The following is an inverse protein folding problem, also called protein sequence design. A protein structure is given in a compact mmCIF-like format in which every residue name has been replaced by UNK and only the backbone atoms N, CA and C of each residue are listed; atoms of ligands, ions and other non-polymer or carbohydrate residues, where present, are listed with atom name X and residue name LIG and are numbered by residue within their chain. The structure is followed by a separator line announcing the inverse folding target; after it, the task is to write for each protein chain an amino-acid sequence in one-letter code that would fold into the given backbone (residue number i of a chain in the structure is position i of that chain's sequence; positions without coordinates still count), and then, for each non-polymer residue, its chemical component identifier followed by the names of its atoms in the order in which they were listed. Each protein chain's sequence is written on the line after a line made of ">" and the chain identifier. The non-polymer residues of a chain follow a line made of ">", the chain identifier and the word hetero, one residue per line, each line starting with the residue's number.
data_IF_552591729781
#
_entry.id   IF_552591729781
#
_cell.length_a   1.000
_cell.length_b   1.000
_cell.length_c   1.000
_cell.angle_alpha   90.00
_cell.angle_beta   90.00
_cell.angle_gamma   90.00
#
_symmetry.space_group_name_H-M   'P 1'
#
loop_
_entity.id
_entity.type
_entity.pdbx_description
1 polymer ?
#
# COMPACT_ATOMS: atom_id res chain seq x y z
N UNK A 1 -20.26 -90.01 2.70
CA UNK A 1 -21.44 -90.13 2.63
C UNK A 1 -21.80 -88.57 2.96
N UNK A 2 -22.51 -87.84 2.12
CA UNK A 2 -23.66 -87.44 2.02
C UNK A 2 -25.12 -86.85 2.80
N UNK A 3 -24.98 -85.52 2.38
CA UNK A 3 -26.21 -84.64 3.13
C UNK A 3 -25.92 -83.60 3.11
N UNK A 4 -26.32 -82.59 2.44
CA UNK A 4 -26.71 -81.31 2.95
C UNK A 4 -28.43 -81.63 3.71
N UNK A 5 -28.69 -81.25 4.73
CA UNK A 5 -29.99 -80.02 4.09
C UNK A 5 -29.85 -78.45 5.13
N UNK A 6 -29.67 -77.23 4.47
CA UNK A 6 -30.83 -76.21 4.51
C UNK A 6 -30.69 -75.18 5.71
N UNK A 7 -30.17 -74.17 5.11
CA UNK A 7 -30.65 -73.21 5.87
C UNK A 7 -31.32 -72.05 5.50
N UNK A 8 -32.22 -71.26 5.00
CA UNK A 8 -33.07 -70.51 4.74
C UNK A 8 -32.26 -68.81 5.37
N UNK A 9 -31.85 -67.75 5.07
CA UNK A 9 -33.29 -66.93 3.96
C UNK A 9 -32.83 -65.94 3.70
N UNK A 10 -33.51 -65.42 2.61
CA UNK A 10 -33.32 -64.18 1.83
C UNK A 10 -32.85 -62.89 2.49
N UNK A 11 -31.06 -62.59 1.62
CA UNK A 11 -31.23 -60.98 2.57
C UNK A 11 -31.23 -60.67 0.65
N UNK A 12 -32.57 -60.32 0.31
CA UNK A 12 -32.65 -59.24 -0.59
C UNK A 12 -31.82 -58.32 -0.67
N UNK A 13 -30.68 -58.26 -1.70
CA UNK A 13 -29.64 -56.76 -1.89
C UNK A 13 -30.93 -56.26 -3.18
N UNK A 14 -31.35 -55.41 -3.09
CA UNK A 14 -32.75 -54.49 -3.59
C UNK A 14 -31.17 -53.74 -4.09
N UNK A 15 -30.31 -53.87 -5.68
CA UNK A 15 -30.20 -52.81 -6.35
C UNK A 15 -30.99 -51.74 -6.58
N UNK A 16 -30.67 -50.77 -6.43
CA UNK A 16 -31.75 -49.37 -6.45
C UNK A 16 -31.89 -49.20 -8.17
N UNK A 17 -32.42 -49.90 -9.20
CA UNK A 17 -32.47 -49.19 -10.05
C UNK A 17 -33.24 -47.60 -10.13
N UNK A 18 -32.67 -47.17 -11.56
CA UNK A 18 -32.79 -45.57 -11.79
C UNK A 18 -34.14 -45.18 -11.03
N UNK A 19 -33.69 -43.76 -10.19
CA UNK A 19 -34.93 -42.96 -10.23
C UNK A 19 -35.80 -42.95 -10.87
N UNK A 20 -37.46 -42.29 -10.60
CA UNK A 20 -38.07 -42.15 -11.23
C UNK A 20 -38.27 -40.97 -10.97
N UNK A 21 -38.73 -40.18 -12.52
CA UNK A 21 -38.85 -38.82 -12.55
C UNK A 21 -39.69 -38.32 -11.66
N UNK A 22 -40.56 -38.64 -10.57
CA UNK A 22 -40.97 -38.19 -9.39
C UNK A 22 -39.96 -38.14 -8.14
N UNK A 23 -39.68 -39.21 -8.38
CA UNK A 23 -38.26 -39.13 -7.12
C UNK A 23 -37.29 -38.30 -6.93
N UNK A 24 -36.79 -37.84 -8.88
CA UNK A 24 -35.95 -36.91 -9.54
C UNK A 24 -36.69 -35.24 -8.69
N UNK A 25 -37.76 -35.27 -8.95
CA UNK A 25 -38.35 -33.72 -8.82
C UNK A 25 -38.33 -33.26 -7.28
N UNK A 26 -39.08 -34.38 -6.13
CA UNK A 26 -38.73 -34.59 -4.80
C UNK A 26 -37.41 -34.40 -4.25
N UNK A 27 -36.46 -33.86 -4.46
CA UNK A 27 -35.55 -33.99 -4.29
C UNK A 27 -34.95 -32.10 -4.24
N UNK A 28 -35.92 -31.48 -5.05
CA UNK A 28 -35.91 -30.25 -5.20
C UNK A 28 -36.72 -29.36 -3.97
N UNK A 29 -38.09 -30.32 -3.26
CA UNK A 29 -38.75 -30.12 -2.16
C UNK A 29 -37.88 -30.14 -0.96
N UNK A 30 -36.78 -30.61 -0.78
CA UNK A 30 -35.98 -30.31 0.32
C UNK A 30 -34.57 -29.63 0.10
N UNK A 31 -34.41 -28.91 -0.80
CA UNK A 31 -33.52 -27.95 -1.32
C UNK A 31 -33.55 -26.42 -0.55
N UNK A 32 -33.08 -26.21 0.22
CA UNK A 32 -33.21 -24.67 0.86
C UNK A 32 -32.32 -23.50 0.42
N UNK A 33 -33.15 -23.26 -0.60
CA UNK A 33 -32.96 -21.86 -1.78
C UNK A 33 -32.31 -20.81 -0.65
N UNK A 34 -33.37 -20.67 0.16
CA UNK A 34 -33.21 -19.02 0.91
C UNK A 34 -32.13 -19.03 1.58
N UNK A 35 -31.91 -20.26 2.40
CA UNK A 35 -30.12 -20.78 2.75
C UNK A 35 -29.03 -20.37 2.35
N UNK A 36 -29.20 -21.03 1.28
CA UNK A 36 -27.96 -20.76 0.20
C UNK A 36 -28.35 -19.21 0.11
N UNK A 37 -29.24 -18.61 -0.60
CA UNK A 37 -29.20 -17.39 -0.96
C UNK A 37 -28.21 -16.54 0.12
N UNK A 38 -28.92 -16.21 1.05
CA UNK A 38 -28.74 -16.12 2.48
C UNK A 38 -26.97 -16.06 3.12
N UNK A 39 -26.57 -17.39 2.61
CA UNK A 39 -24.91 -17.60 2.95
C UNK A 39 -24.13 -17.06 1.75
N UNK A 40 -24.59 -17.00 0.39
CA UNK A 40 -24.21 -16.32 -0.48
C UNK A 40 -24.06 -14.61 -0.74
N UNK A 41 -25.16 -13.70 -0.07
CA UNK A 41 -25.34 -12.70 0.55
C UNK A 41 -24.21 -12.23 1.99
N UNK A 42 -24.08 -13.09 3.20
CA UNK A 42 -23.50 -12.71 3.76
C UNK A 42 -22.15 -12.55 3.35
N UNK A 43 -21.26 -13.68 2.59
CA UNK A 43 -20.13 -13.65 2.00
C UNK A 43 -19.67 -12.90 1.12
N UNK A 44 -20.91 -11.98 0.60
CA UNK A 44 -20.45 -10.90 -0.33
C UNK A 44 -20.34 -9.43 0.30
N UNK A 45 -20.70 -9.87 1.18
CA UNK A 45 -20.77 -8.69 2.86
C UNK A 45 -19.27 -8.87 3.22
N UNK A 46 -18.74 -9.93 3.38
CA UNK A 46 -17.85 -9.81 3.92
C UNK A 46 -16.59 -9.91 3.18
N UNK A 47 -16.58 -10.56 1.38
CA UNK A 47 -15.96 -10.00 0.61
C UNK A 47 -16.10 -8.53 0.72
N UNK A 48 -17.34 -7.45 0.21
CA UNK A 48 -16.65 -6.03 0.47
C UNK A 48 -16.32 -5.56 1.87
N UNK A 49 -16.42 -5.94 2.87
CA UNK A 49 -15.56 -5.58 3.75
C UNK A 49 -13.62 -5.98 3.55
N UNK A 50 -13.64 -7.16 2.86
CA UNK A 50 -12.30 -7.08 3.09
C UNK A 50 -11.63 -6.31 2.00
N UNK A 51 -12.80 -5.95 0.67
CA UNK A 51 -12.37 -5.34 0.14
C UNK A 51 -12.10 -3.85 0.05
N UNK A 52 -12.72 -2.78 1.02
CA UNK A 52 -13.00 -1.53 2.01
C UNK A 52 -11.56 -2.38 2.54
N UNK A 53 -11.19 -2.94 3.28
CA UNK A 53 -10.15 -2.87 4.32
C UNK A 53 -8.60 -2.76 3.69
N UNK A 54 -8.83 -3.76 2.20
CA UNK A 54 -7.55 -4.04 1.69
C UNK A 54 -7.56 -2.55 1.45
N UNK A 55 -8.24 -1.74 0.69
CA UNK A 55 -7.94 -0.37 0.35
C UNK A 55 -7.94 0.33 1.14
N UNK A 56 -8.20 0.64 2.30
CA UNK A 56 -7.55 1.82 3.63
C UNK A 56 -6.09 1.17 3.80
N UNK A 57 -5.84 -0.34 4.04
CA UNK A 57 -4.40 -0.57 4.51
C UNK A 57 -3.35 -0.44 3.11
N UNK A 58 -3.77 -0.23 2.03
CA UNK A 58 -2.72 0.32 0.91
C UNK A 58 -3.06 1.66 1.12
N UNK A 59 -3.83 2.46 1.03
CA UNK A 59 -3.82 3.98 1.31
C UNK A 59 -2.98 4.36 2.43
N UNK A 60 -3.01 3.40 3.62
CA UNK A 60 -2.39 4.09 5.15
C UNK A 60 -0.70 3.65 4.38
N UNK A 61 -0.38 2.61 4.02
CA UNK A 61 0.95 2.35 3.39
C UNK A 61 1.60 3.00 2.47
N UNK A 62 0.60 3.71 1.64
CA UNK A 62 1.62 4.69 0.65
C UNK A 62 1.61 6.30 1.22
N UNK A 63 0.71 6.29 2.12
CA UNK A 63 0.66 7.68 2.52
C UNK A 63 1.74 7.67 3.75
N UNK A 64 2.25 6.50 4.42
CA UNK A 64 3.48 6.29 5.39
C UNK A 64 4.93 6.58 4.60
N UNK A 65 4.93 5.15 3.17
CA UNK A 65 5.85 5.48 2.56
C UNK A 65 6.22 6.47 1.35
N UNK A 66 5.30 7.77 1.35
CA UNK A 66 5.02 8.94 1.21
C UNK A 66 5.60 9.96 1.94
N UNK A 67 4.98 10.06 3.71
CA UNK A 67 5.66 10.40 4.75
C UNK A 67 7.78 10.05 5.10
N UNK A 68 7.25 8.56 4.60
CA UNK A 68 9.35 8.30 4.94
C UNK A 68 10.33 9.21 3.79
N UNK A 69 9.34 9.32 2.63
CA UNK A 69 10.30 9.14 1.41
C UNK A 69 10.27 11.32 1.74
N UNK A 70 9.74 11.83 2.03
CA UNK A 70 9.81 13.05 2.59
C UNK A 70 10.59 13.28 3.62
N UNK A 71 10.58 12.36 4.80
CA UNK A 71 11.59 12.86 5.80
C UNK A 71 12.80 12.33 5.30
N UNK A 72 13.16 11.76 4.44
CA UNK A 72 14.98 11.38 4.21
C UNK A 72 14.83 12.42 2.92
N UNK A 73 14.25 12.96 2.27
CA UNK A 73 14.42 14.30 1.48
C UNK A 73 14.90 15.47 2.59
N UNK A 74 14.04 16.06 3.45
CA UNK A 74 14.37 16.65 4.18
C UNK A 74 15.59 16.31 5.22
N UNK A 75 15.80 15.49 5.72
CA UNK A 75 17.14 14.91 5.89
C UNK A 75 18.43 14.94 5.16
N UNK A 76 18.17 14.53 3.86
CA UNK A 76 19.59 14.74 2.85
C UNK A 76 19.62 16.87 2.72
N UNK A 77 18.41 17.04 2.99
CA UNK A 77 18.37 18.87 2.29
C UNK A 77 19.06 19.35 3.43
N UNK A 78 19.30 19.03 5.15
CA UNK A 78 19.60 19.67 5.53
C UNK A 78 21.20 18.61 6.46
N UNK A 79 21.45 17.53 5.79
CA UNK A 79 23.39 17.51 5.85
C UNK A 79 23.54 18.62 5.14
N UNK A 80 23.17 18.54 3.64
CA UNK A 80 23.67 19.76 2.52
C UNK A 80 24.01 20.88 3.14
N UNK A 81 22.35 21.49 4.30
CA UNK A 81 22.68 22.73 4.42
C UNK A 81 23.86 23.09 5.35
N UNK A 82 24.06 21.52 6.31
CA UNK A 82 25.20 22.08 6.94
C UNK A 82 26.57 22.04 7.04
N UNK A 83 26.65 21.03 5.90
CA UNK A 83 28.08 20.88 4.72
C UNK A 83 28.13 22.04 4.18
N UNK A 84 27.06 22.99 3.78
CA UNK A 84 27.48 24.33 3.07
C UNK A 84 27.84 25.83 4.45
N UNK A 85 26.94 25.31 5.87
CA UNK A 85 27.59 26.27 6.61
C UNK A 85 28.86 26.04 6.91
N UNK A 86 29.33 24.59 6.97
CA UNK A 86 30.72 24.48 7.42
C UNK A 86 31.58 25.30 5.94
N UNK A 87 31.35 25.08 4.84
CA UNK A 87 32.36 25.90 3.74
C UNK A 87 32.36 27.09 3.92
N UNK A 88 30.76 28.09 4.38
CA UNK A 88 30.49 29.45 4.66
C UNK A 88 31.97 29.68 5.75
N UNK A 89 31.82 29.10 6.79
CA UNK A 89 32.53 29.10 7.80
C UNK A 89 33.69 29.04 7.60
N UNK A 90 34.34 28.59 6.26
CA UNK A 90 35.88 28.14 6.25
C UNK A 90 35.90 28.97 5.09
N UNK A 91 35.06 30.17 4.72
CA UNK A 91 35.40 31.43 3.78
C UNK A 91 35.21 30.80 2.16
N UNK A 92 34.56 29.43 1.95
CA UNK A 92 34.65 28.54 0.82
C UNK A 92 33.37 29.35 0.59
N UNK A 93 32.86 30.44 0.03
CA UNK A 93 31.56 30.75 -0.72
C UNK A 93 31.01 29.95 -2.10
N UNK A 94 31.69 29.57 -2.76
CA UNK A 94 31.21 29.09 -3.77
C UNK A 94 30.82 27.65 -3.74
N UNK A 95 31.64 26.97 -2.78
CA UNK A 95 31.54 25.59 -2.73
C UNK A 95 30.58 25.50 -1.37
N UNK A 96 29.76 26.85 -0.68
CA UNK A 96 29.03 26.48 0.23
C UNK A 96 27.70 27.24 -0.88
N UNK A 97 27.27 28.14 -1.74
CA UNK A 97 26.51 28.32 -2.80
C UNK A 97 25.90 26.87 -3.43
N UNK A 98 27.33 25.89 -3.91
CA UNK A 98 26.96 24.47 -4.65
C UNK A 98 25.88 23.60 -3.84
N UNK A 99 26.61 23.39 -2.59
CA UNK A 99 25.95 22.78 -1.62
C UNK A 99 24.48 23.54 -0.63
N UNK A 100 24.01 24.49 -0.88
CA UNK A 100 22.11 24.84 -0.69
C UNK A 100 21.90 25.04 -1.70
N UNK A 101 21.83 25.33 -3.26
CA UNK A 101 21.35 24.92 -4.11
C UNK A 101 21.31 23.11 -4.19
N UNK A 102 21.98 22.25 -3.90
CA UNK A 102 21.75 21.13 -4.14
C UNK A 102 21.05 20.52 -2.94
N UNK A 103 20.78 21.39 -1.79
CA UNK A 103 19.82 21.45 -0.66
C UNK A 103 18.23 21.70 -1.03
N UNK A 104 18.08 22.71 -1.91
CA UNK A 104 17.10 23.89 -2.73
C UNK A 104 16.46 22.22 -3.43
N UNK A 105 17.14 21.31 -4.54
CA UNK A 105 16.77 20.59 -4.75
C UNK A 105 15.71 19.44 -4.52
N UNK A 106 15.55 19.24 -2.82
CA UNK A 106 15.16 18.51 -2.07
C UNK A 106 13.78 18.98 -1.16
N UNK A 107 14.47 20.70 -0.95
CA UNK A 107 13.35 21.29 -0.09
C UNK A 107 13.46 22.88 -0.79
N UNK A 108 13.00 22.64 -2.25
CA UNK A 108 12.80 24.37 -2.82
C UNK A 108 11.59 25.31 -2.50
N UNK A 109 11.17 25.29 -0.86
CA UNK A 109 10.25 25.99 -0.16
C UNK A 109 10.86 26.17 0.90
N UNK A 110 12.24 26.38 0.69
CA UNK A 110 12.84 26.70 2.14
C UNK A 110 13.80 28.12 2.49
N UNK A 111 12.89 28.81 2.72
CA UNK A 111 13.61 30.45 2.69
C UNK A 111 14.89 30.61 3.37
N UNK A 112 14.86 29.51 4.67
CA UNK A 112 16.56 29.39 5.18
C UNK A 112 17.49 29.22 4.39
N UNK A 113 17.43 28.36 3.23
CA UNK A 113 18.13 27.63 2.34
C UNK A 113 18.56 29.08 1.24
N UNK A 114 17.48 29.69 0.41
CA UNK A 114 17.64 30.61 -0.23
C UNK A 114 18.63 32.16 0.93
N UNK A 115 17.86 32.33 1.79
CA UNK A 115 18.79 33.36 2.36
C UNK A 115 20.14 33.15 2.40
N UNK A 116 20.86 31.92 2.94
CA UNK A 116 22.04 30.94 3.15
C UNK A 116 22.91 31.28 1.87
N UNK A 117 22.18 31.24 0.77
CA UNK A 117 22.55 30.82 -0.33
C UNK A 117 22.59 32.42 -0.78
N UNK A 118 22.03 33.59 -0.69
CA UNK A 118 22.37 34.92 -0.95
C UNK A 118 23.24 35.26 -0.22
N UNK A 119 23.52 35.06 1.25
CA UNK A 119 24.48 35.48 2.47
C UNK A 119 26.02 34.68 1.27
N UNK A 120 25.80 33.52 0.90
CA UNK A 120 27.26 33.24 0.25
C UNK A 120 27.63 33.96 -1.22
N UNK A 121 26.57 34.22 -1.82
CA UNK A 121 26.56 34.91 -3.07
C UNK A 121 27.23 36.69 -2.83
N UNK A 122 26.59 37.43 -1.90
CA UNK A 122 26.61 38.32 -1.34
C UNK A 122 28.46 38.36 -0.76
N UNK A 123 29.11 37.52 -0.17
CA UNK A 123 30.57 37.31 0.04
C UNK A 123 31.22 36.78 -1.64
N UNK A 124 30.70 36.18 -2.54
CA UNK A 124 31.42 36.79 -3.51
C UNK A 124 30.96 37.59 -4.93
N UNK A 125 30.59 38.81 -4.05
CA UNK A 125 29.85 39.94 -4.90
C UNK A 125 29.19 39.73 -5.76
N UNK A 126 28.32 38.63 -5.58
CA UNK A 126 27.38 38.10 -6.85
C UNK A 126 25.95 38.70 -6.50
N UNK A 127 25.83 40.10 -6.56
CA UNK A 127 24.75 40.96 -6.36
C UNK A 127 23.10 40.49 -6.66
N UNK A 128 23.49 40.51 -8.10
CA UNK A 128 21.85 39.87 -8.84
C UNK A 128 21.26 38.72 -8.30
N UNK A 129 22.40 38.04 -8.52
CA UNK A 129 21.97 36.26 -8.20
C UNK A 129 21.51 36.25 -6.65
N UNK A 130 22.27 37.11 -5.41
CA UNK A 130 21.57 37.84 -4.53
C UNK A 130 20.70 37.87 -4.20
N UNK A 131 20.26 38.64 -4.99
CA UNK A 131 18.81 39.64 -5.25
C UNK A 131 17.80 38.51 -5.66
N UNK A 132 17.45 37.63 -6.85
CA UNK A 132 17.06 36.65 -6.96
C UNK A 132 16.89 35.79 -5.57
N UNK A 133 17.58 35.72 -4.78
CA UNK A 133 17.35 34.69 -3.87
C UNK A 133 16.65 35.26 -2.95
N UNK A 134 16.89 36.67 -2.78
CA UNK A 134 15.89 37.70 -1.71
C UNK A 134 14.62 37.06 -2.14
N UNK A 135 14.05 37.50 -3.83
CA UNK A 135 12.58 37.42 -4.08
C UNK A 135 11.82 36.14 -4.25
N UNK A 136 12.79 34.97 -4.12
CA UNK A 136 12.31 33.77 -4.19
C UNK A 136 11.75 33.25 -2.93
N UNK A 137 12.44 33.95 -1.38
CA UNK A 137 12.74 33.30 -0.55
C UNK A 137 11.52 32.94 0.18
#
# INVERSE_FOLDING_TARGET
>A
TGGIPRGAKDSTNKSKGPLTHAQKYGAWEHYDADGVVGAMEEREKDEERLRREVVRLENKRLQAQARKQQALSAEASEALRQRGNTCFQSARYSEAVELYTNALEHTPRSAVLYANRALALLKLSAYPEAEEDCDTA
#
